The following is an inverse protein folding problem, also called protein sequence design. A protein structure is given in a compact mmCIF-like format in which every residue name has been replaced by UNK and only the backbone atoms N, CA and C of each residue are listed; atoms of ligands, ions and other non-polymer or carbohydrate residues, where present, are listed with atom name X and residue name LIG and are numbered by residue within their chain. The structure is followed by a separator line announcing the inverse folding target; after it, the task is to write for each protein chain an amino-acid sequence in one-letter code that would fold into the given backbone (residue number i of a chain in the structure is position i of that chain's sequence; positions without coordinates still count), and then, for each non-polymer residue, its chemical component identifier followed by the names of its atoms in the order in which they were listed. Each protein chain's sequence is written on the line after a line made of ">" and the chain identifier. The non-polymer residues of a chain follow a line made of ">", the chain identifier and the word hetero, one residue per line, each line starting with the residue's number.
data_IF_751265391529
#
_entry.id   IF_751265391529
#
_cell.length_a   1.000
_cell.length_b   1.000
_cell.length_c   1.000
_cell.angle_alpha   90.00
_cell.angle_beta   90.00
_cell.angle_gamma   90.00
#
_symmetry.space_group_name_H-M   'P 1'
#
loop_
_entity.id
_entity.type
_entity.pdbx_description
1 polymer ?
#
# COMPACT_ATOMS: atom_id res chain seq x y z
N UNK A 1 -20.63 -13.97 12.61
CA UNK A 1 -20.52 -12.91 12.02
C UNK A 1 -21.16 -13.42 10.39
N UNK A 2 -20.96 -11.94 9.17
CA UNK A 2 -20.75 -12.46 7.88
C UNK A 2 -19.62 -12.73 7.49
N UNK A 3 -19.85 -13.79 6.72
CA UNK A 3 -18.73 -14.72 5.84
C UNK A 3 -17.60 -13.77 5.19
N UNK A 4 -16.19 -13.55 5.66
CA UNK A 4 -15.40 -13.04 5.01
C UNK A 4 -15.14 -12.90 3.45
N UNK A 5 -15.04 -12.25 2.72
CA UNK A 5 -14.82 -12.08 0.98
C UNK A 5 -12.93 -12.43 1.10
N UNK A 6 -12.15 -12.33 1.92
CA UNK A 6 -10.95 -12.35 2.08
C UNK A 6 -10.24 -12.76 3.28
N UNK A 7 -9.29 -13.64 3.62
CA UNK A 7 -8.81 -14.20 5.13
C UNK A 7 -7.35 -13.43 4.55
N UNK A 8 -6.61 -13.61 5.80
CA UNK A 8 -5.12 -12.44 5.53
C UNK A 8 -4.60 -13.35 6.97
N UNK A 9 -4.37 -14.54 6.73
CA UNK A 9 -3.01 -15.54 7.40
C UNK A 9 -1.93 -14.84 8.19
N UNK A 10 -1.60 -14.51 9.64
CA UNK A 10 -0.67 -13.56 10.10
C UNK A 10 0.20 -14.59 10.99
N UNK A 11 1.51 -15.01 10.34
CA UNK A 11 2.52 -15.57 11.47
C UNK A 11 2.65 -14.64 12.58
N UNK A 12 2.72 -15.27 13.76
CA UNK A 12 3.27 -14.47 14.95
C UNK A 12 4.47 -13.92 15.28
N UNK A 13 5.09 -14.75 15.18
CA UNK A 13 6.92 -14.60 15.24
C UNK A 13 7.17 -13.96 13.96
N UNK A 14 8.36 -13.17 14.36
CA UNK A 14 8.42 -11.78 13.11
C UNK A 14 7.17 -10.91 13.10
N UNK A 15 5.93 -11.36 12.15
CA UNK A 15 5.32 -10.49 11.48
C UNK A 15 4.43 -9.34 12.68
N UNK A 16 4.02 -10.49 14.15
CA UNK A 16 3.41 -9.59 14.71
C UNK A 16 4.41 -9.39 16.23
N UNK A 17 5.34 -10.66 16.50
CA UNK A 17 6.19 -10.95 17.78
C UNK A 17 7.28 -10.85 17.25
N UNK A 18 8.29 -9.71 17.43
CA UNK A 18 9.83 -9.24 17.52
C UNK A 18 10.09 -9.21 18.79
N UNK A 19 11.06 -10.29 18.72
CA UNK A 19 12.08 -9.09 20.34
C UNK A 19 12.95 -8.05 19.61
N UNK A 20 12.86 -6.97 20.84
CA UNK A 20 13.90 -5.76 19.98
C UNK A 20 13.42 -4.90 21.17
N UNK A 21 14.03 -3.43 20.69
CA UNK A 21 14.15 -2.52 21.27
C UNK A 21 12.41 -1.86 20.99
N UNK A 22 11.67 -1.87 21.22
CA UNK A 22 10.49 -1.76 21.54
C UNK A 22 9.70 -1.59 22.46
N UNK A 23 8.70 -0.54 23.13
CA UNK A 23 7.82 -0.04 24.00
C UNK A 23 6.84 -0.54 24.30
N UNK A 24 6.35 -1.80 23.44
CA UNK A 24 5.33 -2.21 23.61
C UNK A 24 4.91 -3.64 23.90
N UNK A 25 5.53 -3.85 24.91
CA UNK A 25 5.71 -5.50 25.95
C UNK A 25 4.94 -6.36 26.53
N UNK A 26 4.70 -6.72 26.27
CA UNK A 26 4.11 -7.74 27.19
C UNK A 26 4.60 -8.64 28.27
N UNK A 27 5.07 -8.81 29.43
CA UNK A 27 5.96 -10.13 30.29
C UNK A 27 5.10 -11.25 30.04
N UNK A 28 6.42 -12.07 29.94
CA UNK A 28 5.81 -13.53 29.77
C UNK A 28 5.40 -14.17 30.67
N UNK A 29 4.96 -15.56 31.05
CA UNK A 29 5.02 -15.69 32.50
C UNK A 29 6.62 -16.39 32.85
N UNK A 30 6.52 -16.76 34.36
CA UNK A 30 8.18 -16.79 34.61
C UNK A 30 9.64 -17.00 33.69
N UNK A 31 9.43 -15.06 33.08
CA UNK A 31 10.25 -14.93 32.25
C UNK A 31 11.61 -14.78 33.26
N UNK A 32 12.80 -14.52 33.05
CA UNK A 32 13.77 -14.86 33.87
C UNK A 32 13.89 -13.30 34.70
N UNK A 33 13.99 -13.03 35.89
CA UNK A 33 13.58 -11.76 36.72
C UNK A 33 15.20 -10.59 36.17
N UNK A 34 15.95 -11.14 35.99
CA UNK A 34 17.56 -10.56 35.45
C UNK A 34 17.41 -10.37 34.08
N UNK A 35 16.40 -10.42 33.80
CA UNK A 35 16.47 -9.38 32.10
C UNK A 35 15.45 -8.40 32.31
N UNK A 36 15.95 -7.28 31.79
CA UNK A 36 14.91 -6.07 30.76
C UNK A 36 13.88 -6.55 30.37
N UNK A 37 12.68 -5.77 30.41
CA UNK A 37 11.74 -6.27 29.56
C UNK A 37 12.02 -6.19 27.95
N UNK A 38 11.84 -7.17 27.47
CA UNK A 38 11.85 -7.09 25.88
C UNK A 38 13.14 -8.18 25.62
N UNK A 39 14.01 -8.45 26.43
CA UNK A 39 14.72 -9.20 26.50
C UNK A 39 14.88 -10.64 26.80
N UNK A 40 13.81 -10.96 27.47
CA UNK A 40 13.71 -12.21 27.47
C UNK A 40 12.98 -13.30 26.47
N UNK A 41 12.93 -14.05 25.58
CA UNK A 41 12.22 -14.83 24.70
C UNK A 41 10.77 -14.91 25.07
N UNK A 42 10.78 -15.05 26.11
CA UNK A 42 9.24 -15.27 26.58
C UNK A 42 8.08 -14.33 26.87
N UNK A 43 9.05 -12.80 26.83
CA UNK A 43 8.36 -11.72 26.68
C UNK A 43 7.54 -11.66 25.06
N UNK A 44 6.46 -11.24 24.91
CA UNK A 44 5.89 -10.66 23.73
C UNK A 44 6.00 -9.41 23.46
N UNK A 45 6.15 -8.77 22.09
CA UNK A 45 6.92 -7.58 21.86
C UNK A 45 5.97 -7.48 20.67
N UNK A 46 5.47 -5.78 20.48
CA UNK A 46 4.45 -5.79 19.28
C UNK A 46 5.26 -4.61 18.77
N UNK A 47 6.44 -4.43 18.10
CA UNK A 47 6.87 -3.56 17.13
C UNK A 47 5.82 -2.99 16.35
N UNK A 48 5.68 -1.30 16.47
CA UNK A 48 4.77 -0.47 15.44
C UNK A 48 2.91 -0.65 15.64
N UNK A 49 2.77 -1.27 17.03
CA UNK A 49 1.83 -1.77 17.01
C UNK A 49 0.37 -0.98 16.99
N UNK A 50 1.01 0.08 16.78
CA UNK A 50 -0.38 1.38 16.14
C UNK A 50 -0.97 1.08 14.89
N UNK A 51 0.15 1.01 14.03
CA UNK A 51 0.30 0.49 12.50
C UNK A 51 -0.19 -0.85 12.24
N UNK A 52 0.58 -2.17 12.88
CA UNK A 52 -0.22 -3.81 13.07
C UNK A 52 -1.83 -3.04 13.33
N UNK A 53 -2.29 -2.81 14.28
CA UNK A 53 -3.56 -2.22 14.36
C UNK A 53 -4.21 -1.52 13.36
N UNK A 54 -3.85 -0.41 12.95
CA UNK A 54 -4.51 0.10 12.22
C UNK A 54 -4.87 -0.87 10.53
N UNK A 55 -3.87 -0.97 10.57
CA UNK A 55 -3.70 -2.69 9.11
C UNK A 55 -4.96 -3.85 9.69
N UNK A 56 -5.24 -4.67 10.82
CA UNK A 56 -6.02 -5.24 11.25
C UNK A 56 -7.58 -4.49 11.40
N UNK A 57 -7.82 -3.00 11.68
CA UNK A 57 -9.10 -2.38 11.80
C UNK A 57 -9.49 -2.29 10.22
N UNK A 58 -8.54 -1.59 9.50
CA UNK A 58 -9.26 -1.49 7.88
C UNK A 58 -8.99 -2.82 7.34
N UNK A 59 -8.43 -3.97 6.97
CA UNK A 59 -8.82 -5.25 6.50
C UNK A 59 -10.42 -6.04 7.67
N UNK A 60 -10.27 -5.68 8.58
CA UNK A 60 -11.95 -6.22 9.17
C UNK A 60 -12.76 -5.20 8.62
N UNK A 61 -13.12 -3.40 8.78
CA UNK A 61 -13.85 -2.91 8.70
C UNK A 61 -14.33 -3.44 6.80
N UNK A 62 -13.76 -4.15 6.08
CA UNK A 62 -13.79 -4.23 4.56
C UNK A 62 -14.15 -5.32 4.52
N UNK A 63 -14.67 -6.21 5.65
CA UNK A 63 -15.04 -7.46 5.03
C UNK A 63 -13.76 -8.86 4.87
N UNK A 64 -12.62 -8.07 5.43
CA UNK A 64 -11.42 -9.17 5.19
C UNK A 64 -11.09 -9.69 6.26
N UNK A 65 -11.16 -10.57 6.89
CA UNK A 65 -10.85 -11.16 8.21
C UNK A 65 -9.35 -11.61 8.51
N UNK A 66 -8.84 -10.61 9.29
CA UNK A 66 -7.15 -11.20 10.06
C UNK A 66 -7.53 -12.12 11.02
N UNK A 67 -6.42 -13.60 10.57
CA UNK A 67 -6.79 -14.68 11.75
C UNK A 67 -5.11 -14.80 11.62
N UNK A 68 -4.48 -16.17 13.02
CA UNK A 68 -3.88 -16.27 13.40
C UNK A 68 -3.21 -17.66 12.19
N UNK A 69 -2.24 -17.46 11.57
CA UNK A 69 -1.13 -18.41 10.85
C UNK A 69 0.01 -19.28 11.92
N UNK A 70 0.25 -18.88 12.85
CA UNK A 70 1.75 -19.05 13.69
C UNK A 70 1.61 -21.22 13.99
N UNK A 71 2.26 -21.93 13.72
CA UNK A 71 2.42 -23.22 14.29
C UNK A 71 2.22 -23.17 15.76
N UNK A 72 2.28 -21.85 16.71
CA UNK A 72 1.87 -22.13 18.18
C UNK A 72 0.50 -22.45 18.41
N UNK A 73 -0.58 -22.34 17.35
CA UNK A 73 -2.33 -22.45 17.45
C UNK A 73 -1.67 -24.25 17.68
N UNK A 74 -1.38 -24.91 17.26
CA UNK A 74 -1.26 -26.35 17.04
C UNK A 74 -0.90 -26.97 18.75
N UNK A 75 -0.20 -26.04 19.22
CA UNK A 75 0.24 -26.28 20.78
C UNK A 75 -0.66 -26.24 21.86
N UNK A 76 -0.96 -27.48 22.77
CA UNK A 76 -1.94 -27.22 23.94
C UNK A 76 -1.05 -26.30 24.97
N UNK A 77 -2.34 -25.62 25.42
CA UNK A 77 -1.64 -24.77 26.41
C UNK A 77 -1.05 -25.54 27.91
N UNK A 78 -0.97 -27.11 28.05
CA UNK A 78 -0.69 -27.91 29.22
C UNK A 78 0.93 -28.50 28.61
N UNK A 79 1.74 -27.64 27.17
CA UNK A 79 2.68 -28.12 26.63
C UNK A 79 3.38 -27.88 27.68
N UNK A 80 4.25 -28.88 27.92
CA UNK A 80 6.00 -28.51 28.95
C UNK A 80 6.69 -27.51 28.34
N UNK A 81 6.88 -27.28 27.16
CA UNK A 81 7.81 -26.40 26.15
C UNK A 81 7.18 -25.20 25.89
N UNK A 82 6.08 -25.28 24.95
CA UNK A 82 5.24 -24.43 24.27
C UNK A 82 3.82 -23.89 25.02
N UNK A 83 3.47 -24.28 25.96
CA UNK A 83 2.07 -24.22 26.86
C UNK A 83 1.88 -22.53 27.18
N UNK A 84 3.11 -22.15 27.93
CA UNK A 84 3.36 -20.84 28.50
C UNK A 84 3.56 -19.84 27.13
N UNK A 85 3.83 -20.30 25.57
CA UNK A 85 4.23 -18.99 24.68
C UNK A 85 3.08 -19.01 23.93
N UNK A 86 2.23 -20.11 24.03
CA UNK A 86 0.70 -19.98 23.26
C UNK A 86 -0.28 -18.87 24.25
N UNK A 87 0.26 -19.07 25.85
CA UNK A 87 -1.08 -18.49 26.24
C UNK A 87 -0.18 -17.12 26.67
N UNK A 88 0.75 -16.90 26.44
CA UNK A 88 1.41 -15.47 27.08
C UNK A 88 0.76 -14.92 25.24
N UNK A 89 1.20 -15.53 23.83
CA UNK A 89 0.46 -14.80 22.86
C UNK A 89 -1.06 -14.69 23.18
N UNK A 90 -2.00 -15.33 23.12
CA UNK A 90 -3.00 -14.79 23.42
C UNK A 90 -3.53 -13.36 24.16
N UNK A 91 -2.49 -14.05 25.61
CA UNK A 91 -2.90 -12.93 26.43
C UNK A 91 -2.22 -11.43 25.88
N UNK A 92 -1.02 -11.09 25.37
CA UNK A 92 -0.32 -10.00 24.65
C UNK A 92 -1.34 -9.63 24.11
N UNK A 93 -1.87 -10.17 22.69
CA UNK A 93 -2.94 -10.42 22.09
C UNK A 93 -4.09 -9.05 22.41
N UNK A 94 -4.82 -9.68 23.31
CA UNK A 94 -5.81 -9.27 24.18
C UNK A 94 -5.69 -7.97 24.53
N UNK A 95 -4.12 -7.95 25.36
CA UNK A 95 -3.54 -6.75 26.26
C UNK A 95 -3.17 -5.66 24.82
N UNK A 96 -3.08 -5.79 23.98
CA UNK A 96 -2.27 -5.00 23.13
C UNK A 96 -3.69 -4.77 21.95
N UNK A 97 -4.59 -5.07 21.50
CA UNK A 97 -5.44 -5.23 20.91
C UNK A 97 -7.08 -4.62 21.19
N UNK A 98 -7.11 -5.59 22.36
CA UNK A 98 -8.40 -5.53 23.55
C UNK A 98 -8.58 -7.01 23.48
N UNK A 99 -9.80 -7.30 24.44
CA UNK A 99 -10.02 -8.85 24.46
C UNK A 99 -11.24 -9.31 23.81
N UNK A 100 -11.70 -8.04 23.31
CA UNK A 100 -13.30 -8.23 22.23
C UNK A 100 -12.87 -7.67 20.92
N UNK A 101 -11.34 -8.11 20.63
CA UNK A 101 -10.91 -7.91 18.97
C UNK A 101 -11.76 -9.05 18.43
N UNK A 102 -12.56 -8.56 17.30
CA UNK A 102 -12.58 -9.19 16.36
C UNK A 102 -12.35 -9.82 14.96
N UNK A 103 -10.54 -9.78 14.97
CA UNK A 103 -9.88 -10.51 14.25
C UNK A 103 -8.74 -11.05 15.29
N UNK A 104 -7.47 -11.94 15.04
CA UNK A 104 -7.07 -12.75 15.28
C UNK A 104 -7.42 -13.69 16.65
N UNK A 105 -8.65 -13.68 16.20
CA UNK A 105 -9.25 -14.79 17.52
C UNK A 105 -8.90 -16.02 17.68
N UNK A 106 -8.85 -15.61 19.34
CA UNK A 106 -8.54 -17.49 19.96
C UNK A 106 -9.29 -18.53 19.75
N UNK A 107 -10.61 -18.31 19.87
CA UNK A 107 -11.47 -19.34 19.70
C UNK A 107 -11.50 -20.26 18.17
N UNK A 108 -11.39 -19.39 17.43
CA UNK A 108 -11.08 -19.85 15.86
C UNK A 108 -9.62 -20.86 15.76
N UNK A 109 -8.56 -19.77 15.66
CA UNK A 109 -7.36 -20.23 16.07
C UNK A 109 -6.72 -21.87 16.82
N UNK A 110 -7.69 -21.61 17.87
CA UNK A 110 -7.84 -23.22 18.88
C UNK A 110 -8.44 -24.20 17.65
N UNK A 111 -9.40 -23.96 17.69
CA UNK A 111 -10.30 -24.77 16.99
C UNK A 111 -9.49 -25.43 15.64
N UNK A 112 -8.56 -24.23 14.68
CA UNK A 112 -8.28 -25.04 13.86
C UNK A 112 -6.58 -25.75 14.14
N UNK A 113 -6.54 -25.23 15.18
CA UNK A 113 -4.66 -26.12 15.51
C UNK A 113 -5.44 -27.25 16.41
N UNK A 114 -6.26 -27.18 16.68
CA UNK A 114 -6.50 -28.61 17.34
C UNK A 114 -6.34 -29.56 16.42
N UNK A 115 -7.03 -29.19 15.16
CA UNK A 115 -7.14 -30.59 14.25
C UNK A 115 -5.52 -30.90 13.37
N UNK A 116 -4.99 -29.68 14.12
CA UNK A 116 -3.67 -29.66 13.15
C UNK A 116 -2.40 -30.40 14.19
N UNK A 117 -2.76 -31.06 15.71
CA UNK A 117 -1.75 -31.71 16.23
C UNK A 117 -0.82 -32.65 16.09
N UNK A 118 -1.30 -33.26 14.94
CA UNK A 118 -0.35 -34.58 14.36
C UNK A 118 -0.02 -34.32 12.78
N UNK A 119 0.24 -32.86 12.75
CA UNK A 119 0.76 -32.44 11.21
C UNK A 119 1.89 -31.70 11.45
N UNK A 120 2.95 -32.28 10.91
CA UNK A 120 4.16 -30.85 10.45
C UNK A 120 4.25 -29.93 9.78
N UNK A 121 3.76 -28.77 10.33
CA UNK A 121 3.65 -27.52 9.01
C UNK A 121 5.36 -26.84 9.21
N UNK A 122 6.37 -27.05 9.70
CA UNK A 122 7.69 -26.92 9.65
C UNK A 122 8.01 -26.59 7.96
N UNK A 123 7.63 -27.27 7.26
CA UNK A 123 7.96 -26.95 5.64
C UNK A 123 7.11 -26.57 5.04
N UNK A 124 5.96 -26.01 5.37
CA UNK A 124 4.44 -25.69 4.50
C UNK A 124 3.63 -25.39 6.02
N UNK A 125 3.15 -24.26 5.63
CA UNK A 125 1.61 -23.55 6.32
C UNK A 125 0.39 -24.32 5.61
N UNK A 126 0.32 -24.93 4.21
CA UNK A 126 -0.85 -25.01 3.56
C UNK A 126 -2.29 -25.55 4.40
N UNK A 127 -1.71 -26.35 5.19
CA UNK A 127 -2.84 -27.29 6.42
C UNK A 127 -3.43 -26.15 6.98
N UNK A 128 -2.86 -25.17 7.22
CA UNK A 128 -3.57 -24.18 8.14
C UNK A 128 -4.29 -23.09 7.36
N UNK A 129 -3.75 -22.86 5.96
CA UNK A 129 -4.53 -21.94 4.93
C UNK A 129 -5.34 -22.86 4.22
N UNK A 130 -5.74 -24.32 4.25
CA UNK A 130 -6.68 -25.06 3.66
C UNK A 130 -7.94 -25.01 5.26
N UNK A 131 -7.76 -25.29 6.01
CA UNK A 131 -8.55 -25.80 7.58
C UNK A 131 -9.19 -24.11 7.70
N UNK A 132 -8.74 -22.95 7.08
CA UNK A 132 -9.40 -21.97 6.93
C UNK A 132 -9.91 -21.70 5.75
N UNK A 133 -9.46 -22.09 4.56
CA UNK A 133 -10.52 -21.49 3.59
C UNK A 133 -11.72 -22.56 3.63
N UNK A 134 -11.66 -23.64 4.25
CA UNK A 134 -12.91 -24.57 4.85
C UNK A 134 -13.93 -24.36 5.68
N UNK A 135 -13.02 -23.93 6.45
CA UNK A 135 -13.94 -23.34 7.82
C UNK A 135 -14.88 -21.75 7.44
N UNK A 136 -14.51 -20.94 6.44
CA UNK A 136 -15.13 -19.49 5.97
C UNK A 136 -15.61 -19.68 4.60
N UNK A 137 -15.17 -21.28 3.93
CA UNK A 137 -16.02 -21.09 2.59
C UNK A 137 -15.37 -20.56 1.47
N UNK A 138 -13.64 -20.16 1.43
CA UNK A 138 -13.04 -18.73 0.89
C UNK A 138 -12.44 -20.14 -0.16
N UNK A 139 -11.92 -19.23 -1.30
CA UNK A 139 -11.07 -20.08 -2.18
C UNK A 139 -9.40 -19.61 -2.26
N UNK A 140 -8.71 -20.46 -2.77
CA UNK A 140 -7.38 -20.34 -2.16
C UNK A 140 -6.91 -18.99 -2.58
N UNK A 141 -7.22 -18.32 -3.76
CA UNK A 141 -6.74 -17.15 -4.35
C UNK A 141 -7.02 -16.17 -3.24
N UNK A 142 -7.90 -16.31 -2.58
CA UNK A 142 -8.52 -14.91 -1.67
C UNK A 142 -7.99 -14.86 -0.12
N UNK A 143 -6.85 -15.68 0.00
CA UNK A 143 -6.45 -16.20 1.25
C UNK A 143 -5.03 -16.01 0.89
N UNK A 144 -4.58 -14.64 1.89
CA UNK A 144 -2.71 -14.16 1.81
C UNK A 144 -2.24 -14.69 3.05
N UNK A 145 -1.20 -15.45 2.82
CA UNK A 145 -0.32 -15.65 4.31
C UNK A 145 0.99 -14.93 4.02
N UNK A 146 0.84 -14.29 5.49
CA UNK A 146 1.90 -13.47 5.87
C UNK A 146 2.72 -14.29 6.59
N UNK A 147 4.43 -14.05 6.55
CA UNK A 147 5.35 -14.92 7.16
C UNK A 147 6.36 -14.17 7.40
N UNK A 148 7.51 -14.22 8.15
CA UNK A 148 8.96 -13.77 8.00
C UNK A 148 9.87 -15.36 7.23
N UNK A 149 9.29 -16.39 7.38
CA UNK A 149 10.10 -17.39 6.57
C UNK A 149 9.98 -17.12 5.11
N UNK A 150 10.59 -17.06 4.03
CA UNK A 150 10.43 -16.89 2.68
C UNK A 150 10.00 -18.11 2.18
N UNK A 151 10.49 -19.49 2.83
CA UNK A 151 10.61 -20.87 2.55
C UNK A 151 8.69 -21.58 2.17
N UNK A 152 8.02 -20.73 2.75
CA UNK A 152 6.51 -21.31 2.68
C UNK A 152 6.09 -20.30 1.54
N UNK A 153 6.76 -19.10 1.23
CA UNK A 153 6.19 -18.79 -0.54
C UNK A 153 6.00 -19.98 -1.77
N UNK A 154 6.90 -20.90 -1.93
CA UNK A 154 6.61 -21.56 -3.19
C UNK A 154 5.80 -22.86 -2.76
N UNK A 155 5.26 -22.87 -1.42
CA UNK A 155 4.72 -23.96 -1.11
C UNK A 155 2.92 -23.38 -1.01
N UNK A 156 2.87 -22.30 -0.51
CA UNK A 156 1.31 -21.37 -0.78
C UNK A 156 1.39 -21.07 -2.03
N UNK A 157 2.17 -20.34 -3.40
CA UNK A 157 1.67 -20.12 -4.60
C UNK A 157 1.36 -21.37 -5.19
N UNK A 158 1.84 -22.45 -4.89
CA UNK A 158 1.59 -23.82 -5.44
C UNK A 158 0.22 -24.26 -5.49
N UNK A 159 -0.40 -23.67 -4.49
CA UNK A 159 -2.15 -24.21 -4.14
C UNK A 159 -2.98 -22.74 -4.57
N UNK A 160 -2.26 -22.19 -4.80
CA UNK A 160 -3.11 -20.68 -5.21
C UNK A 160 -3.54 -20.10 -4.13
N UNK A 161 -2.76 -19.75 -3.13
CA UNK A 161 -2.52 -18.94 -1.86
C UNK A 161 -1.59 -17.45 -2.21
N UNK A 162 -2.00 -16.55 -1.75
CA UNK A 162 -1.10 -15.20 -2.06
C UNK A 162 0.02 -15.51 -0.85
N UNK A 163 1.13 -14.98 -1.09
CA UNK A 163 2.09 -14.52 -0.04
C UNK A 163 2.76 -13.37 0.01
N UNK A 164 2.55 -12.97 0.98
CA UNK A 164 3.42 -11.67 1.75
C UNK A 164 4.85 -11.96 2.69
N UNK A 165 5.96 -11.74 1.86
CA UNK A 165 7.07 -11.86 3.11
C UNK A 165 7.28 -10.42 4.16
N UNK A 166 7.53 -10.72 5.13
CA UNK A 166 7.59 -10.20 6.19
C UNK A 166 8.47 -10.32 7.30
N UNK A 167 9.88 -10.36 6.27
CA UNK A 167 11.37 -10.39 6.73
C UNK A 167 11.93 -9.61 8.14
N UNK A 168 11.02 -8.73 8.23
CA UNK A 168 11.67 -8.04 9.65
C UNK A 168 13.47 -7.98 9.78
N UNK A 169 14.37 -7.02 8.73
CA UNK A 169 15.25 -6.92 8.40
C UNK A 169 15.88 -5.49 8.81
N UNK A 170 14.38 -4.59 8.72
CA UNK A 170 14.87 -2.66 8.81
C UNK A 170 14.95 -3.04 10.28
N UNK A 171 15.06 -1.62 10.10
CA UNK A 171 14.64 -0.41 11.33
C UNK A 171 13.88 -0.55 12.18
N UNK A 172 13.07 -1.23 13.27
CA UNK A 172 12.00 -1.13 13.85
C UNK A 172 11.55 0.53 13.93
N UNK A 173 10.06 0.41 12.93
CA UNK A 173 9.25 1.68 12.73
C UNK A 173 9.52 2.32 11.33
N UNK A 174 10.58 1.81 10.41
CA UNK A 174 10.55 2.27 9.30
C UNK A 174 9.57 1.69 8.47
N UNK A 175 9.80 2.55 7.03
CA UNK A 175 8.52 2.43 6.06
C UNK A 175 9.21 0.75 5.64
N UNK A 176 10.48 0.68 5.59
CA UNK A 176 10.35 -0.84 5.14
C UNK A 176 10.23 -1.74 5.86
N UNK A 177 10.41 -2.21 7.12
CA UNK A 177 9.95 -2.36 8.11
C UNK A 177 8.51 -3.12 8.26
N UNK A 178 7.72 -1.80 8.50
CA UNK A 178 6.70 -2.03 7.71
C UNK A 178 5.90 -2.08 6.84
N UNK A 179 6.43 -2.59 5.49
CA UNK A 179 6.47 -2.81 3.71
C UNK A 179 5.16 -3.87 3.92
N UNK A 180 5.34 -5.08 5.01
CA UNK A 180 4.55 -5.78 4.54
C UNK A 180 3.17 -5.69 4.75
N UNK A 181 2.54 -4.75 6.19
CA UNK A 181 1.45 -4.22 6.45
C UNK A 181 0.68 -3.42 4.91
N UNK A 182 1.68 -2.72 4.28
CA UNK A 182 0.93 -1.83 3.27
C UNK A 182 1.37 -2.62 2.17
N UNK A 183 1.61 -3.85 1.90
CA UNK A 183 1.68 -4.38 0.44
C UNK A 183 0.39 -5.74 0.89
N UNK A 184 -0.10 -5.83 2.58
CA UNK A 184 -1.02 -6.59 2.59
C UNK A 184 -2.38 -5.74 2.30
N UNK A 185 -2.35 -4.63 2.80
CA UNK A 185 -3.41 -3.54 2.42
C UNK A 185 -3.53 -3.76 0.70
N UNK A 186 -2.46 -3.34 -0.67
CA UNK A 186 -2.39 -2.98 -1.37
C UNK A 186 -3.48 -4.67 -2.30
N UNK A 187 -2.54 -5.48 -1.66
CA UNK A 187 -3.34 -6.86 -2.44
C UNK A 187 -4.34 -7.04 -2.01
N UNK A 188 -5.01 -6.63 -0.70
CA UNK A 188 -6.88 -6.67 -0.63
C UNK A 188 -7.73 -5.68 -0.88
N UNK A 189 -7.25 -4.34 -1.16
CA UNK A 189 -7.99 -3.39 -1.24
C UNK A 189 -7.60 -2.26 -2.25
N UNK A 190 -8.57 -1.43 -3.03
CA UNK A 190 -7.92 -0.22 -3.63
C UNK A 190 -7.24 0.63 -2.96
N UNK A 191 -6.70 1.62 -3.10
CA UNK A 191 -5.95 2.92 -2.11
C UNK A 191 -6.75 3.71 -1.61
N UNK A 192 -8.06 4.12 -2.59
CA UNK A 192 -9.10 4.67 -1.90
C UNK A 192 -9.76 4.27 -0.53
N UNK A 193 -9.80 3.31 -1.31
CA UNK A 193 -10.52 2.37 0.38
C UNK A 193 -9.97 2.27 1.70
N UNK A 194 -8.40 2.13 1.46
CA UNK A 194 -7.98 2.03 2.52
C UNK A 194 -7.71 3.58 2.82
N UNK A 195 -7.16 4.87 2.26
CA UNK A 195 -7.55 6.26 2.49
C UNK A 195 -8.47 6.68 3.53
N UNK A 196 -10.08 6.12 3.09
CA UNK A 196 -10.82 6.34 3.18
C UNK A 196 -11.41 5.53 5.05
N UNK A 197 -10.84 4.45 4.95
CA UNK A 197 -10.66 3.82 6.34
C UNK A 197 -9.66 4.24 6.78
N UNK A 198 -8.54 4.74 6.82
CA UNK A 198 -7.53 5.53 8.03
C UNK A 198 -8.17 6.98 8.58
N UNK A 199 -8.75 7.33 7.53
CA UNK A 199 -9.85 8.92 7.80
C UNK A 199 -10.46 8.52 9.00
N UNK A 200 -11.46 7.45 9.19
CA UNK A 200 -11.98 7.19 9.80
C UNK A 200 -11.71 6.27 11.13
N UNK A 201 -10.61 6.06 10.87
CA UNK A 201 -10.06 5.05 12.16
C UNK A 201 -10.13 6.20 13.52
N UNK A 202 -10.49 6.10 14.83
CA UNK A 202 -10.52 6.94 15.93
C UNK A 202 -8.80 6.91 16.39
N UNK A 203 -7.54 6.38 16.29
CA UNK A 203 -6.25 6.90 15.68
C UNK A 203 -6.19 8.05 16.16
N UNK A 204 -5.41 8.77 16.80
CA UNK A 204 -4.70 10.20 16.34
C UNK A 204 -4.08 10.67 15.65
N UNK A 205 -3.96 12.03 15.14
CA UNK A 205 -3.98 12.20 13.79
C UNK A 205 -2.37 12.24 13.64
N UNK A 206 -1.22 12.24 14.18
CA UNK A 206 0.17 11.80 14.31
C UNK A 206 0.51 10.46 13.65
N UNK A 207 -0.16 9.72 14.28
CA UNK A 207 -0.21 8.64 13.60
C UNK A 207 -1.09 8.05 12.45
N UNK A 208 -1.87 8.65 12.18
CA UNK A 208 -2.63 8.56 10.45
C UNK A 208 -1.76 9.25 9.80
N UNK A 209 -0.91 10.32 10.35
CA UNK A 209 -0.55 10.83 8.69
C UNK A 209 1.49 10.33 8.78
N UNK A 210 2.19 9.66 9.83
CA UNK A 210 2.91 8.63 9.76
C UNK A 210 2.62 7.33 8.91
N UNK A 211 1.46 6.63 9.24
CA UNK A 211 1.00 5.60 8.55
C UNK A 211 1.21 5.98 7.23
N UNK A 212 0.27 7.09 6.94
CA UNK A 212 -0.03 7.58 5.50
C UNK A 212 0.79 8.11 4.53
N UNK A 213 2.02 8.58 5.25
CA UNK A 213 3.12 9.05 4.78
C UNK A 213 3.84 7.98 4.16
N UNK A 214 4.18 6.24 5.14
CA UNK A 214 4.81 5.12 4.70
C UNK A 214 4.33 4.43 4.07
N UNK A 215 3.16 4.77 3.87
CA UNK A 215 1.76 4.07 2.68
C UNK A 215 2.31 4.28 1.64
N UNK A 216 2.59 5.80 1.38
CA UNK A 216 2.66 6.57 0.00
C UNK A 216 4.26 6.08 -0.43
N UNK A 217 5.45 6.19 0.93
CA UNK A 217 6.70 5.88 0.24
C UNK A 217 6.55 4.40 0.05
N UNK A 218 6.34 3.40 0.14
CA UNK A 218 5.96 1.95 -0.10
C UNK A 218 5.18 1.84 -1.33
N UNK A 219 4.56 2.75 -1.71
CA UNK A 219 3.59 2.87 -2.94
C UNK A 219 4.73 3.15 -3.73
N UNK A 220 5.28 4.15 -3.66
CA UNK A 220 6.34 4.59 -4.87
C UNK A 220 7.50 3.84 -5.01
N UNK A 221 7.78 3.35 -3.86
CA UNK A 221 8.92 2.06 -4.00
C UNK A 221 8.30 1.00 -5.11
N UNK A 222 6.71 0.60 -4.65
CA UNK A 222 6.25 -0.82 -5.09
C UNK A 222 5.57 -0.17 -6.78
N UNK A 223 5.83 1.21 -6.75
CA UNK A 223 5.68 1.42 -8.64
C UNK A 223 6.28 1.40 -9.45
N UNK A 224 7.42 1.50 -9.42
CA UNK A 224 8.36 0.89 -10.13
C UNK A 224 8.55 -0.45 -10.62
N UNK A 225 6.96 -1.40 -10.05
CA UNK A 225 6.74 -3.09 -10.33
C UNK A 225 5.56 -3.22 -10.70
N UNK A 226 4.91 -2.33 -10.89
CA UNK A 226 3.34 -2.39 -10.55
C UNK A 226 2.83 -1.21 -12.07
N UNK A 227 2.53 -1.72 -13.33
CA UNK A 227 2.23 -0.89 -14.72
C UNK A 227 0.80 0.22 -14.66
N UNK A 228 0.01 -0.46 -13.57
CA UNK A 228 -1.37 0.48 -14.00
C UNK A 228 -1.53 1.31 -12.86
N UNK A 229 -0.78 1.04 -11.73
CA UNK A 229 -0.48 2.57 -11.27
C UNK A 229 -0.08 3.28 -11.00
N UNK A 230 1.18 2.94 -12.05
CA UNK A 230 2.10 3.99 -12.19
C UNK A 230 1.47 4.92 -13.51
N UNK A 231 0.51 4.11 -14.35
CA UNK A 231 0.47 5.27 -14.99
C UNK A 231 -0.58 6.20 -14.44
N UNK A 232 -1.44 5.94 -13.04
CA UNK A 232 -2.35 6.57 -12.75
C UNK A 232 -1.51 7.92 -12.08
N UNK A 233 -0.10 7.84 -11.16
CA UNK A 233 0.41 8.72 -10.62
C UNK A 233 1.28 9.19 -11.23
N UNK A 234 1.84 8.93 -12.79
CA UNK A 234 2.47 9.45 -13.99
C UNK A 234 1.59 10.58 -14.49
N UNK A 235 0.11 10.04 -14.47
CA UNK A 235 -0.62 11.14 -15.40
C UNK A 235 -1.10 11.95 -14.54
N UNK A 236 -1.54 11.87 -13.25
CA UNK A 236 -1.58 12.69 -12.71
C UNK A 236 -0.34 14.02 -12.05
N UNK A 237 0.76 13.78 -11.77
CA UNK A 237 2.27 14.64 -11.70
C UNK A 237 1.88 15.41 -13.16
N UNK A 238 2.21 15.04 -14.36
CA UNK A 238 1.88 15.37 -15.13
C UNK A 238 0.81 16.35 -15.64
N UNK A 239 -0.10 15.85 -15.39
CA UNK A 239 -1.84 16.95 -15.95
C UNK A 239 -1.33 18.01 -14.64
N UNK A 240 -0.82 18.10 -12.72
CA UNK A 240 -0.52 18.97 -12.36
C UNK A 240 0.53 19.68 -12.78
N UNK A 241 1.40 19.64 -13.81
CA UNK A 241 2.86 19.80 -14.46
C UNK A 241 2.05 21.09 -15.51
N UNK A 242 1.32 20.09 -16.27
CA UNK A 242 0.72 21.18 -17.35
C UNK A 242 -0.32 21.89 -17.11
N UNK A 243 -1.31 21.90 -15.82
CA UNK A 243 -2.35 22.80 -14.60
C UNK A 243 -0.91 24.07 -14.64
N UNK A 244 -0.12 23.62 -14.17
CA UNK A 244 0.67 24.30 -13.85
C UNK A 244 1.17 25.59 -14.61
N UNK A 245 1.36 25.58 -15.69
CA UNK A 245 2.39 25.71 -16.75
C UNK A 245 1.19 26.47 -17.22
N UNK A 246 -0.27 26.07 -17.74
CA UNK A 246 -1.30 27.11 -18.05
C UNK A 246 -1.90 28.12 -17.31
N UNK A 247 -1.89 27.40 -15.64
CA UNK A 247 -2.09 28.55 -15.09
C UNK A 247 -0.70 30.10 -14.26
N UNK A 248 0.28 29.22 -14.37
CA UNK A 248 1.20 30.43 -14.24
C UNK A 248 2.31 31.33 -15.25
N UNK A 249 1.54 31.01 -17.15
CA UNK A 249 2.64 31.69 -17.91
C UNK A 249 2.02 32.62 -18.11
N UNK A 250 0.51 32.93 -17.86
CA UNK A 250 -0.25 34.41 -18.03
C UNK A 250 -0.24 35.38 -19.09
N UNK A 251 -1.14 33.97 -20.12
CA UNK A 251 -1.00 34.46 -21.22
C UNK A 251 -1.57 35.70 -21.81
N UNK A 252 -1.07 36.67 -22.07
CA UNK A 252 -1.30 38.17 -22.87
C UNK A 252 -2.12 38.18 -23.90
N UNK A 253 -3.26 38.52 -23.90
CA UNK A 253 -3.95 38.65 -25.29
C UNK A 253 -5.54 39.71 -25.51
N UNK A 254 -5.48 39.98 -27.04
CA UNK A 254 -6.43 40.86 -27.08
C UNK A 254 -7.22 40.43 -28.09
N UNK A 255 -7.90 38.76 -28.25
CA UNK A 255 -8.68 38.37 -29.47
C UNK A 255 -9.82 37.74 -28.90
N UNK A 256 -10.78 37.02 -29.68
CA UNK A 256 -11.80 36.27 -29.78
C UNK A 256 -11.61 34.55 -29.71
N UNK A 257 -10.79 34.10 -29.00
CA UNK A 257 -10.32 32.76 -29.10
C UNK A 257 -9.97 32.50 -27.53
N UNK A 258 -9.72 33.86 -26.55
CA UNK A 258 -9.44 33.76 -24.92
C UNK A 258 -10.63 33.83 -24.49
N UNK A 259 -10.56 33.31 -22.78
CA UNK A 259 -11.23 33.08 -21.88
C UNK A 259 -10.80 33.36 -20.29
N UNK A 260 -11.46 34.49 -20.09
CA UNK A 260 -10.88 34.88 -18.29
C UNK A 260 -11.07 33.85 -17.39
N UNK A 261 -10.04 33.36 -16.84
CA UNK A 261 -10.36 32.90 -15.38
C UNK A 261 -9.54 33.36 -14.39
N UNK A 262 -10.90 33.04 -13.01
CA UNK A 262 -10.47 33.94 -12.09
C UNK A 262 -8.84 33.18 -11.28
N UNK A 263 -8.30 33.50 -10.51
CA UNK A 263 -7.17 33.06 -10.07
C UNK A 263 -7.43 33.63 -8.12
N UNK A 264 -7.09 32.80 -7.42
CA UNK A 264 -6.77 32.96 -6.02
C UNK A 264 -5.86 34.23 -5.63
N UNK A 265 -5.32 34.27 -6.31
CA UNK A 265 -4.50 36.11 -6.04
C UNK A 265 -5.25 37.41 -6.62
N UNK A 266 -6.81 37.12 -7.14
CA UNK A 266 -7.72 38.45 -7.49
C UNK A 266 -7.24 38.52 -8.93
N UNK A 267 -6.07 38.39 -9.49
CA UNK A 267 -5.70 38.67 -10.62
C UNK A 267 -6.34 37.74 -11.93
N UNK A 268 -7.00 38.38 -12.56
CA UNK A 268 -7.73 37.96 -13.86
C UNK A 268 -6.48 37.13 -15.21
N UNK A 269 -6.36 35.53 -15.12
CA UNK A 269 -5.07 35.09 -16.54
C UNK A 269 -6.53 35.26 -17.50
N UNK A 270 -6.04 34.94 -19.07
CA UNK A 270 -6.77 35.38 -19.92
C UNK A 270 -6.10 34.26 -20.89
N UNK A 271 -6.60 32.77 -20.85
CA UNK A 271 -6.41 31.93 -21.23
C UNK A 271 -7.25 31.52 -22.95
N UNK A 272 -5.95 31.00 -23.79
CA UNK A 272 -6.87 30.18 -24.85
C UNK A 272 -8.02 29.00 -24.30
N UNK A 273 -9.25 29.16 -25.38
CA UNK A 273 -10.36 27.95 -25.34
C UNK A 273 -10.16 26.73 -25.14
N UNK A 274 -8.96 26.38 -25.65
CA UNK A 274 -8.51 25.11 -26.26
C UNK A 274 -7.97 24.78 -24.78
N UNK A 275 -6.94 25.51 -23.44
CA UNK A 275 -6.47 25.36 -22.47
C UNK A 275 -7.46 25.50 -21.42
N UNK A 276 -8.42 26.17 -21.64
CA UNK A 276 -9.57 25.53 -20.75
C UNK A 276 -10.51 24.89 -21.08
N UNK A 277 -10.27 24.01 -21.75
CA UNK A 277 -10.69 22.36 -21.66
C UNK A 277 -9.84 21.55 -21.17
N UNK A 278 -8.43 21.96 -21.16
CA UNK A 278 -7.32 20.76 -20.62
C UNK A 278 -7.71 21.21 -18.67
N UNK A 279 -7.93 22.55 -18.61
CA UNK A 279 -8.09 22.76 -17.29
C UNK A 279 -9.56 22.16 -16.47
N UNK A 280 -10.64 22.06 -17.40
CA UNK A 280 -11.76 21.28 -16.92
C UNK A 280 -11.63 19.48 -17.46
N UNK A 281 -10.78 19.39 -18.17
CA UNK A 281 -10.72 17.50 -18.10
C UNK A 281 -9.61 17.38 -16.66
N UNK A 282 -8.53 18.08 -16.28
CA UNK A 282 -7.83 17.97 -15.10
C UNK A 282 -8.80 18.50 -13.68
N UNK A 283 -10.01 19.15 -14.08
CA UNK A 283 -10.47 19.61 -12.83
C UNK A 283 -11.87 18.19 -12.80
N UNK A 284 -12.20 17.91 -13.83
CA UNK A 284 -13.17 16.66 -14.03
C UNK A 284 -12.39 15.16 -13.09
N UNK A 285 -10.88 15.35 -13.07
CA UNK A 285 -10.32 14.62 -12.31
C UNK A 285 -9.91 14.75 -10.87
N UNK A 286 -9.65 15.70 -10.75
CA UNK A 286 -9.82 16.17 -9.20
C UNK A 286 -11.02 16.22 -8.23
N UNK A 287 -12.24 16.39 -9.32
CA UNK A 287 -13.78 16.34 -8.82
C UNK A 287 -14.04 14.56 -8.92
N UNK A 288 -13.39 13.93 -8.66
CA UNK A 288 -13.31 12.46 -8.87
C UNK A 288 -14.29 11.71 -10.44
N UNK A 289 -14.61 12.40 -11.24
CA UNK A 289 -15.73 12.38 -12.39
C UNK A 289 -15.02 11.28 -13.16
N UNK A 290 -13.30 10.99 -13.33
CA UNK A 290 -12.18 10.32 -14.49
C UNK A 290 -11.51 9.68 -13.62
N UNK A 291 -10.80 9.37 -14.57
CA UNK A 291 -9.27 8.31 -13.92
C UNK A 291 -8.27 9.39 -13.92
N UNK A 292 -7.56 8.81 -14.19
CA UNK A 292 -6.27 10.65 -14.12
C UNK A 292 -5.13 10.20 -15.47
N UNK A 293 -5.28 9.04 -15.84
CA UNK A 293 -4.63 8.13 -17.00
C UNK A 293 -5.81 8.85 -18.47
N UNK A 294 -7.22 8.08 -18.07
CA UNK A 294 -8.66 8.60 -18.94
C UNK A 294 -7.74 10.08 -19.19
N UNK A 295 -7.91 11.11 -18.43
CA UNK A 295 -7.54 12.32 -18.20
C UNK A 295 -6.50 12.64 -19.17
N UNK A 296 -5.24 12.64 -18.78
CA UNK A 296 -4.28 12.56 -19.39
C UNK A 296 -4.35 12.10 -21.19
N UNK A 297 -5.14 10.96 -21.40
CA UNK A 297 -5.49 11.07 -22.99
C UNK A 297 -6.56 11.66 -23.64
N UNK A 298 -7.30 12.37 -22.42
CA UNK A 298 -8.08 13.41 -23.28
C UNK A 298 -7.26 14.89 -23.42
N UNK A 299 -6.28 14.90 -22.63
CA UNK A 299 -5.23 15.96 -22.81
C UNK A 299 -4.56 15.98 -23.71
N UNK A 300 -4.20 14.32 -24.08
CA UNK A 300 -2.93 14.31 -25.16
C UNK A 300 -3.91 14.73 -26.58
N UNK A 301 -5.09 14.51 -26.53
CA UNK A 301 -5.93 14.53 -27.86
C UNK A 301 -5.95 16.15 -28.09
N UNK A 302 -6.66 16.77 -27.28
CA UNK A 302 -6.65 18.48 -27.28
C UNK A 302 -5.30 19.12 -27.57
N UNK A 303 -4.64 18.37 -27.14
CA UNK A 303 -2.98 18.74 -27.56
C UNK A 303 -2.76 18.35 -28.97
N UNK A 304 -2.93 17.27 -29.08
CA UNK A 304 -2.81 16.95 -30.52
C UNK A 304 -3.08 17.84 -31.66
N UNK A 305 -4.48 17.53 -31.16
CA UNK A 305 -5.65 18.76 -32.00
C UNK A 305 -5.26 20.26 -32.23
N UNK A 306 -4.58 20.65 -31.36
CA UNK A 306 -4.37 22.24 -31.04
C UNK A 306 -3.22 22.81 -32.07
N UNK A 307 -2.07 21.59 -31.52
CA UNK A 307 -0.81 21.90 -32.36
C UNK A 307 -1.03 22.48 -33.94
N UNK A 308 -2.51 21.35 -34.78
CA UNK A 308 -2.76 21.99 -36.17
C UNK A 308 -3.63 23.19 -36.25
N UNK A 309 -4.35 23.65 -35.43
CA UNK A 309 -5.11 24.84 -35.44
C UNK A 309 -4.09 26.30 -36.10
N UNK A 310 -4.67 26.93 -37.17
CA UNK A 310 -4.34 27.97 -37.10
C UNK A 310 -4.99 29.12 -36.36
N UNK A 311 -4.45 29.31 -35.62
CA UNK A 311 -4.71 30.40 -34.54
C UNK A 311 -4.30 30.76 -33.20
N UNK A 312 -2.97 30.87 -33.48
CA UNK A 312 -1.92 30.68 -32.52
C UNK A 312 -1.26 32.33 -32.35
N UNK A 313 -2.42 33.28 -33.17
CA UNK A 313 -1.62 34.64 -32.52
C UNK A 313 -1.07 35.36 -31.09
N UNK A 314 -0.81 34.54 -30.04
CA UNK A 314 -0.83 34.58 -28.76
C UNK A 314 0.77 34.49 -27.92
N UNK A 315 1.02 35.54 -27.34
CA UNK A 315 2.32 35.31 -26.67
C UNK A 315 2.06 35.51 -25.30
N UNK A 316 3.08 34.68 -24.65
CA UNK A 316 2.43 35.04 -23.23
C UNK A 316 3.27 35.95 -22.24
N UNK A 317 3.66 36.34 -21.24
CA UNK A 317 4.50 37.06 -20.60
C UNK A 317 6.00 36.96 -21.14
N UNK A 318 6.40 35.96 -20.87
CA UNK A 318 7.65 35.33 -21.54
C UNK A 318 7.90 34.93 -22.75
N UNK A 319 6.74 35.40 -23.42
CA UNK A 319 7.05 35.69 -25.17
C UNK A 319 6.76 34.18 -25.70
N UNK A 320 6.24 32.80 -25.26
CA UNK A 320 5.90 31.71 -25.48
C UNK A 320 4.45 31.89 -26.06
N UNK A 321 4.25 31.05 -27.49
CA UNK A 321 2.91 30.80 -27.81
C UNK A 321 2.20 29.82 -27.65
N UNK A 322 0.90 29.69 -27.96
CA UNK A 322 0.24 28.49 -27.41
C UNK A 322 0.71 27.57 -28.26
N UNK A 323 1.02 27.73 -29.30
CA UNK A 323 1.26 26.33 -30.68
C UNK A 323 2.75 26.09 -30.23
N UNK A 324 3.96 26.72 -29.29
CA UNK A 324 5.04 26.45 -28.56
C UNK A 324 4.63 25.74 -27.43
N UNK A 325 3.59 25.90 -26.63
CA UNK A 325 3.11 25.28 -25.61
C UNK A 325 2.92 24.13 -26.05
N UNK A 326 1.88 23.98 -26.95
CA UNK A 326 1.27 22.53 -27.37
C UNK A 326 2.24 21.47 -28.52
N UNK A 327 3.60 22.12 -28.71
CA UNK A 327 4.61 21.83 -29.14
C UNK A 327 5.41 21.11 -27.94
N UNK A 328 5.81 22.11 -27.17
CA UNK A 328 6.77 21.31 -26.09
C UNK A 328 5.79 20.38 -25.03
N UNK A 329 5.09 20.64 -24.75
CA UNK A 329 4.11 19.54 -24.30
C UNK A 329 3.62 18.20 -25.33
N UNK A 330 3.56 18.36 -25.90
CA UNK A 330 3.25 16.97 -27.08
C UNK A 330 5.05 16.40 -27.16
N UNK A 331 6.02 16.81 -27.39
CA UNK A 331 7.23 16.19 -27.51
C UNK A 331 7.00 15.63 -25.82
N UNK A 332 6.87 16.51 -24.51
CA UNK A 332 7.22 16.01 -23.26
C UNK A 332 6.43 14.71 -23.12
N UNK A 333 4.77 14.55 -23.60
CA UNK A 333 3.93 13.39 -23.69
C UNK A 333 4.59 11.97 -24.65
N UNK A 334 5.54 12.69 -25.47
CA UNK A 334 6.45 11.63 -26.45
C UNK A 334 7.29 11.10 -25.99
N UNK A 335 8.11 11.90 -24.91
CA UNK A 335 9.16 11.33 -24.49
C UNK A 335 8.60 10.00 -22.99
N UNK A 336 7.58 10.57 -22.27
CA UNK A 336 7.02 9.84 -21.40
C UNK A 336 6.82 8.15 -21.77
N UNK A 337 5.94 8.24 -22.96
CA UNK A 337 5.77 7.35 -23.57
C UNK A 337 6.64 6.62 -24.20
N UNK A 338 7.64 6.89 -24.65
CA UNK A 338 8.97 6.08 -25.08
C UNK A 338 10.01 5.76 -23.73
N UNK A 339 9.89 6.73 -22.97
CA UNK A 339 10.84 6.19 -21.49
C UNK A 339 9.63 4.86 -21.33
N UNK A 340 8.46 4.90 -21.06
CA UNK A 340 7.83 3.53 -20.69
C UNK A 340 8.00 2.00 -21.47
N UNK A 341 8.42 2.61 -22.87
CA UNK A 341 8.44 0.99 -23.52
C UNK A 341 10.26 0.88 -24.18
N UNK A 342 11.01 1.32 -23.01
CA UNK A 342 12.48 0.67 -23.41
C UNK A 342 12.40 -0.17 -21.52
N UNK A 343 12.33 -1.15 -21.19
CA UNK A 343 13.02 -1.86 -19.81
C UNK A 343 14.56 -1.16 -20.15
N UNK A 344 15.30 -0.62 -19.39
CA UNK A 344 16.47 -0.26 -18.64
C UNK A 344 17.08 -1.54 -18.42
N UNK A 345 17.19 -2.42 -19.44
CA UNK A 345 18.24 -3.45 -19.10
C UNK A 345 19.99 -2.80 -18.40
N UNK A 346 19.94 -2.60 -17.34
CA UNK A 346 20.97 -2.20 -16.87
C UNK A 346 21.54 -3.55 -17.00
N UNK A 347 22.28 -3.26 -18.44
CA UNK A 347 23.60 -4.32 -18.36
C UNK A 347 24.84 -4.13 -17.39
N UNK A 348 24.92 -4.78 -16.27
CA UNK A 348 25.89 -4.47 -15.34
C UNK A 348 27.26 -4.86 -15.52
N UNK A 349 27.82 -4.56 -16.71
CA UNK A 349 29.16 -5.09 -16.83
C UNK A 349 30.24 -4.84 -16.35
N UNK A 350 29.87 -4.68 -14.64
CA UNK A 350 31.49 -4.57 -14.00
C UNK A 350 31.71 -5.87 -13.53
N UNK A 351 31.14 -6.32 -13.94
CA UNK A 351 31.45 -7.88 -12.96
C UNK A 351 31.59 -9.17 -14.11
N UNK A 352 31.83 -8.86 -15.42
CA UNK A 352 33.21 -9.37 -15.98
C UNK A 352 34.32 -10.26 -15.32
N UNK A 353 34.41 -11.55 -14.61
CA UNK A 353 35.77 -11.71 -14.39
C UNK A 353 36.35 -12.56 -15.59
N UNK A 354 36.99 -11.95 -16.12
CA UNK A 354 38.51 -12.65 -17.03
C UNK A 354 39.17 -13.83 -15.54
N UNK A 355 39.28 -14.86 -16.74
CA UNK A 355 40.20 -15.86 -16.26
C UNK A 355 41.43 -15.70 -16.79
#
# INVERSE_FOLDING_TARGET
>A
MKNPTKIVVFDVDGPINLPGTTQNIFPGHNRNSDLDLGEDMRDFCVPNKNFLKLTLDILYQNGILPVIGSQRIQMADNDPYYGNFVTTMYQALNHFLGSKRPYLGEDIAREIGMQLREHNTEQSKNAILELYGKKFNIAPDSIILIDDNSEYKEPAEAENYQFVHAPRRAQTNSAEDNAYLYETLFRTLPAEIILNSLKKSNECQEVKDEFKKQLFEVLNLKMHQIPFLSQEIIAKEVLKDIQKDIMHTQWKNNFFSAVKISSSSGVHNTIPKEMLKILKEIKNAQDLKQTWDTTLTNVQNIINESVHKKGHMCMSRTGETPKEFYQNTKAMLQNLRNSESRPEVIEDDSLKVTL
#
